data_IF_876711105234
#
_entry.id   IF_876711105234
#
_cell.length_a   1.000
_cell.length_b   1.000
_cell.length_c   1.000
_cell.angle_alpha   90.00
_cell.angle_beta   90.00
_cell.angle_gamma   90.00
#
_symmetry.space_group_name_H-M   'P 1'
#
loop_
_entity.id
_entity.type
_entity.pdbx_description
1 polymer ?
#
# COMPACT_ATOMS: atom_id res chain seq x y z
N UNK A 1 -68.83 11.34 25.19
CA UNK A 1 -67.76 12.52 25.42
C UNK A 1 -66.64 12.29 26.08
N UNK A 2 -65.12 12.39 25.86
CA UNK A 2 -63.97 12.30 26.83
C UNK A 2 -63.12 11.61 25.64
N UNK A 3 -62.63 11.94 24.71
CA UNK A 3 -61.64 11.16 24.47
C UNK A 3 -60.12 11.72 25.03
N UNK A 4 -58.98 10.47 24.97
CA UNK A 4 -57.46 10.58 25.13
C UNK A 4 -56.90 9.06 25.16
N UNK A 5 -56.13 9.34 23.80
CA UNK A 5 -54.71 9.58 23.58
C UNK A 5 -54.13 8.87 24.55
N UNK A 6 -52.76 8.06 24.75
CA UNK A 6 -51.91 8.48 23.54
C UNK A 6 -51.15 7.21 22.76
N UNK A 7 -50.92 7.17 21.99
CA UNK A 7 -50.21 6.24 20.81
C UNK A 7 -48.89 6.65 21.04
N UNK A 8 -48.13 6.07 21.18
CA UNK A 8 -46.90 5.64 21.86
C UNK A 8 -46.19 5.32 19.91
N UNK A 9 -45.47 5.95 19.33
CA UNK A 9 -44.71 5.97 18.39
C UNK A 9 -43.63 5.41 18.43
N UNK A 10 -42.95 4.32 17.91
CA UNK A 10 -41.94 3.92 18.50
C UNK A 10 -41.11 4.30 16.82
N UNK A 11 -40.26 5.54 17.02
CA UNK A 11 -39.18 5.70 15.76
C UNK A 11 -38.04 4.92 16.23
N UNK A 12 -38.46 3.78 14.97
CA UNK A 12 -36.84 3.10 14.84
C UNK A 12 -35.89 4.22 13.97
N UNK A 13 -34.93 4.39 14.47
CA UNK A 13 -33.81 5.59 14.12
C UNK A 13 -33.25 4.50 13.05
N UNK A 14 -33.45 4.26 11.29
CA UNK A 14 -32.20 3.78 11.04
C UNK A 14 -31.15 4.59 11.33
N UNK A 15 -30.05 4.00 11.97
CA UNK A 15 -28.53 4.35 11.75
C UNK A 15 -28.00 3.95 10.17
N UNK A 16 -28.20 5.34 9.52
CA UNK A 16 -27.51 4.66 8.11
C UNK A 16 -26.05 5.29 8.28
N UNK A 17 -25.37 3.83 8.73
CA UNK A 17 -24.00 3.30 8.34
C UNK A 17 -23.44 3.88 7.32
N UNK A 18 -23.68 5.30 7.04
CA UNK A 18 -22.78 5.73 6.19
C UNK A 18 -21.23 5.72 5.60
N UNK A 19 -21.14 4.24 5.13
CA UNK A 19 -19.89 3.49 4.87
C UNK A 19 -19.18 4.31 3.93
N UNK A 20 -18.34 5.54 4.42
CA UNK A 20 -17.91 6.38 3.23
C UNK A 20 -16.81 5.43 3.26
N UNK A 21 -16.92 4.80 2.11
CA UNK A 21 -15.80 3.82 1.14
C UNK A 21 -15.15 4.59 1.02
N UNK A 22 -13.64 4.88 2.26
CA UNK A 22 -12.24 5.80 1.64
C UNK A 22 -11.57 4.73 0.60
N UNK A 23 -11.70 4.97 -0.65
CA UNK A 23 -11.06 4.97 -1.65
C UNK A 23 -9.59 4.78 -1.08
N UNK A 24 -8.50 3.36 -1.32
CA UNK A 24 -7.34 3.95 -1.33
C UNK A 24 -6.03 4.53 -1.65
N UNK A 25 -6.70 5.18 -2.99
CA UNK A 25 -6.03 6.13 -3.27
C UNK A 25 -6.35 7.38 -2.96
N UNK A 26 -5.57 7.99 -2.05
CA UNK A 26 -5.45 9.48 -1.90
C UNK A 26 -5.49 10.38 -2.38
N UNK A 27 -6.23 11.37 -3.18
CA UNK A 27 -6.02 12.23 -3.50
C UNK A 27 -4.41 13.05 -3.42
N UNK A 28 -3.92 12.70 -2.31
CA UNK A 28 -2.75 12.96 -1.77
C UNK A 28 -1.41 12.17 -2.80
N UNK A 29 -1.88 10.93 -3.03
CA UNK A 29 -0.58 9.77 -3.79
C UNK A 29 -1.18 10.05 -4.95
N UNK A 30 -2.23 10.26 -5.25
CA UNK A 30 -2.74 10.61 -6.94
C UNK A 30 -2.11 12.30 -7.63
N UNK A 31 -2.06 13.09 -6.12
CA UNK A 31 -1.53 14.26 -6.58
C UNK A 31 0.10 14.14 -6.71
N UNK A 32 0.62 13.16 -5.52
CA UNK A 32 2.42 13.20 -5.63
C UNK A 32 2.69 12.35 -6.71
N UNK A 33 2.11 11.65 -7.05
CA UNK A 33 2.32 10.95 -8.53
C UNK A 33 2.15 11.51 -9.56
N UNK A 34 0.94 12.53 -9.60
CA UNK A 34 1.21 13.64 -10.75
C UNK A 34 1.98 14.64 -10.63
N UNK A 35 2.66 15.05 -9.68
CA UNK A 35 3.79 16.41 -9.23
C UNK A 35 4.97 15.39 -9.59
N UNK A 36 4.90 14.42 -9.68
CA UNK A 36 6.43 13.59 -10.16
C UNK A 36 5.74 12.83 -11.30
N UNK A 37 5.54 12.80 -11.74
CA UNK A 37 4.77 12.56 -13.57
C UNK A 37 4.77 13.93 -14.46
N UNK A 38 4.97 14.61 -13.98
CA UNK A 38 4.76 16.57 -14.29
C UNK A 38 6.26 16.70 -14.41
N UNK A 39 6.71 16.29 -13.77
CA UNK A 39 8.17 16.42 -14.10
C UNK A 39 8.66 15.75 -14.90
N UNK A 40 9.11 15.53 -16.07
CA UNK A 40 9.33 15.11 -17.60
C UNK A 40 10.95 15.63 -17.67
N UNK A 41 11.59 15.73 -16.01
CA UNK A 41 12.96 15.84 -15.79
C UNK A 41 13.59 14.26 -15.51
N UNK A 42 14.66 14.24 -16.14
CA UNK A 42 15.04 12.71 -15.71
C UNK A 42 15.72 12.80 -14.17
N UNK A 43 15.99 14.15 -13.58
CA UNK A 43 16.55 13.81 -12.11
C UNK A 43 15.48 14.47 -11.20
N UNK A 44 14.84 13.91 -9.83
CA UNK A 44 14.39 14.76 -8.56
C UNK A 44 15.34 14.57 -7.50
N UNK A 45 15.18 16.15 -7.38
CA UNK A 45 15.88 16.35 -6.24
C UNK A 45 15.15 15.61 -4.95
N UNK A 46 16.47 15.46 -3.80
CA UNK A 46 16.11 14.96 -2.46
C UNK A 46 14.86 14.93 -1.69
N UNK A 47 14.69 16.39 -1.46
CA UNK A 47 13.12 17.13 -1.18
C UNK A 47 12.45 16.60 -1.77
N UNK A 48 12.31 16.55 -3.33
CA UNK A 48 11.03 16.10 -4.24
C UNK A 48 10.40 14.61 -3.90
N UNK A 49 11.85 13.81 -3.49
CA UNK A 49 11.93 12.26 -3.61
C UNK A 49 11.20 12.05 -1.78
N UNK A 50 11.42 12.90 -1.09
CA UNK A 50 11.41 12.82 0.39
C UNK A 50 9.54 13.15 0.41
N UNK A 51 9.11 14.30 -0.31
CA UNK A 51 7.53 14.31 -0.55
C UNK A 51 7.26 12.98 -1.11
N UNK A 52 7.58 12.65 -2.21
CA UNK A 52 6.81 11.34 -2.65
C UNK A 52 7.11 10.40 -1.75
N UNK A 53 7.93 10.02 -1.23
CA UNK A 53 8.24 8.79 0.11
C UNK A 53 6.92 8.87 1.42
N UNK A 54 6.42 11.27 1.66
CA UNK A 54 5.73 10.90 2.59
C UNK A 54 4.37 10.62 1.84
N UNK A 55 3.90 10.57 0.77
CA UNK A 55 2.58 10.21 0.11
C UNK A 55 2.30 9.14 -0.12
N UNK A 56 3.45 8.13 -0.29
CA UNK A 56 3.57 6.80 -0.39
C UNK A 56 3.50 5.63 0.92
N UNK A 57 3.85 6.86 2.13
CA UNK A 57 3.98 6.39 3.36
C UNK A 57 1.69 6.46 3.70
N UNK A 58 1.44 7.45 3.52
CA UNK A 58 0.27 7.86 3.86
C UNK A 58 -0.88 6.99 3.20
N UNK A 59 -0.81 6.84 1.43
CA UNK A 59 -1.66 5.33 1.09
C UNK A 59 -0.91 4.17 2.31
N UNK A 60 0.16 3.71 2.54
CA UNK A 60 0.29 2.47 3.44
C UNK A 60 -0.16 2.79 3.99
N UNK A 61 -0.41 3.36 4.90
CA UNK A 61 -0.55 3.74 5.74
C UNK A 61 -2.40 3.42 6.13
N UNK A 62 -3.17 4.20 5.31
CA UNK A 62 -4.40 4.16 4.76
C UNK A 62 -5.40 2.84 4.39
N UNK A 63 -3.85 2.03 3.59
CA UNK A 63 -4.57 0.68 3.61
C UNK A 63 -4.15 -0.55 4.49
N UNK A 64 -3.25 0.03 5.63
CA UNK A 64 -3.13 -1.30 6.48
C UNK A 64 -3.98 -0.78 7.29
N UNK A 65 -4.70 0.32 7.74
CA UNK A 65 -6.06 0.30 8.44
C UNK A 65 -7.06 -0.37 8.25
N UNK A 66 -6.99 -0.69 7.01
CA UNK A 66 -8.50 -1.53 6.97
C UNK A 66 -8.08 -2.86 6.32
N UNK A 67 -7.42 -3.46 6.49
CA UNK A 67 -6.51 -4.74 6.25
C UNK A 67 -7.33 -5.42 7.92
N UNK A 68 -7.98 -6.80 7.64
CA UNK A 68 -8.52 -7.29 9.12
C UNK A 68 -7.25 -8.16 9.21
N UNK A 69 -6.89 -8.32 10.41
CA UNK A 69 -5.89 -9.26 11.08
C UNK A 69 -6.18 -10.50 11.36
N UNK A 70 -5.13 -11.43 11.17
CA UNK A 70 -5.77 -12.87 11.67
C UNK A 70 -5.45 -12.68 13.28
N UNK A 71 -6.59 -13.68 13.38
CA UNK A 71 -6.64 -14.04 15.09
C UNK A 71 -5.37 -14.85 15.06
N UNK A 72 -5.16 -15.15 16.75
CA UNK A 72 -3.96 -16.02 16.91
C UNK A 72 -4.02 -17.60 16.50
N UNK A 73 -5.26 -18.09 16.90
CA UNK A 73 -5.75 -19.29 16.32
C UNK A 73 -5.30 -19.46 14.96
N UNK A 74 -5.84 -18.69 13.74
CA UNK A 74 -5.25 -18.73 12.74
C UNK A 74 -3.83 -18.40 11.63
N UNK A 75 -2.93 -17.74 13.09
CA UNK A 75 -2.03 -17.18 12.75
C UNK A 75 -0.98 -18.95 13.19
N UNK A 76 -1.69 -19.49 14.36
CA UNK A 76 -1.03 -20.70 14.74
C UNK A 76 -1.53 -22.12 13.95
N UNK A 77 -2.40 -21.88 13.60
CA UNK A 77 -2.69 -22.84 12.11
C UNK A 77 -1.86 -22.75 11.28
N UNK A 78 -1.97 -21.24 10.56
CA UNK A 78 -1.18 -20.85 9.33
C UNK A 78 0.43 -21.54 9.29
N UNK A 79 1.05 -21.22 10.42
CA UNK A 79 2.88 -21.80 10.37
C UNK A 79 2.49 -22.82 10.60
N UNK A 80 1.13 -23.95 11.30
CA UNK A 80 1.43 -25.20 11.41
C UNK A 80 1.46 -25.83 9.82
N UNK A 81 0.40 -25.40 9.41
CA UNK A 81 0.23 -25.61 7.98
C UNK A 81 1.39 -25.53 6.71
N UNK A 82 1.89 -24.10 6.78
CA UNK A 82 3.13 -24.16 5.87
C UNK A 82 4.55 -24.75 5.90
N UNK A 83 4.75 -25.24 7.54
CA UNK A 83 5.61 -26.02 7.64
C UNK A 83 5.48 -27.61 7.33
N UNK A 84 4.21 -27.78 6.73
CA UNK A 84 3.84 -28.97 6.28
C UNK A 84 4.00 -29.18 4.81
N UNK A 85 3.72 -30.39 4.40
CA UNK A 85 4.10 -30.70 3.28
C UNK A 85 2.93 -31.79 2.16
N UNK A 86 3.20 -31.29 0.76
CA UNK A 86 1.92 -32.28 -0.35
C UNK A 86 1.08 -30.81 -0.17
N UNK A 87 -0.17 -31.93 0.29
CA UNK A 87 -1.56 -31.60 0.12
C UNK A 87 -2.07 -30.82 1.51
N UNK A 88 -1.13 -30.05 2.31
CA UNK A 88 -1.44 -29.40 3.65
C UNK A 88 -0.74 -28.28 3.16
N UNK A 89 0.55 -28.55 2.80
CA UNK A 89 0.47 -26.83 2.26
C UNK A 89 -0.01 -26.51 0.94
N UNK A 90 -0.85 -27.19 -0.02
CA UNK A 90 -1.39 -26.68 -0.89
C UNK A 90 -3.01 -26.31 -0.57
N UNK A 91 -3.12 -26.74 0.99
CA UNK A 91 -4.73 -26.10 1.20
C UNK A 91 -4.14 -24.91 2.10
N UNK A 92 -2.75 -24.46 2.83
CA UNK A 92 -2.47 -23.77 3.25
C UNK A 92 -1.96 -22.49 2.34
N UNK A 93 -1.49 -22.52 1.26
CA UNK A 93 -1.18 -21.46 0.87
C UNK A 93 -2.63 -20.85 -0.32
N UNK A 94 -3.41 -21.69 -0.76
CA UNK A 94 -4.71 -21.20 -1.27
C UNK A 94 -5.80 -21.20 -0.30
N UNK A 95 -5.59 -20.92 0.90
CA UNK A 95 -6.36 -20.40 1.67
C UNK A 95 -6.59 -18.97 2.26
N UNK A 96 -8.00 -18.79 2.53
CA UNK A 96 -7.73 -16.77 2.88
C UNK A 96 -7.10 -16.18 3.74
N UNK A 97 -6.27 -17.62 5.00
CA UNK A 97 -5.69 -16.64 6.01
C UNK A 97 -4.06 -16.61 5.22
N UNK A 98 -3.73 -17.40 4.62
CA UNK A 98 -2.40 -17.27 3.71
C UNK A 98 -2.76 -15.83 3.19
N UNK A 99 -3.65 -16.01 2.38
CA UNK A 99 -4.14 -14.39 1.29
C UNK A 99 -3.87 -13.37 2.16
N UNK A 100 -4.65 -13.35 3.07
CA UNK A 100 -4.31 -12.40 4.03
C UNK A 100 -2.99 -12.25 5.40
N UNK A 101 -2.18 -13.42 5.34
CA UNK A 101 -0.92 -13.18 5.73
C UNK A 101 0.16 -12.26 4.56
N UNK A 102 -0.28 -13.20 3.43
CA UNK A 102 0.69 -12.30 2.39
C UNK A 102 0.46 -11.16 2.40
N UNK A 103 -0.82 -10.67 2.02
CA UNK A 103 -1.13 -9.05 1.77
C UNK A 103 -0.44 -8.28 3.04
N UNK A 104 -0.60 -8.80 4.51
CA UNK A 104 0.19 -8.16 5.82
C UNK A 104 1.43 -7.70 5.57
N UNK A 105 1.86 -9.35 5.34
CA UNK A 105 3.74 -9.01 5.19
C UNK A 105 4.21 -8.45 3.88
N UNK A 106 3.39 -7.91 2.99
CA UNK A 106 3.72 -7.22 1.70
C UNK A 106 3.84 -5.77 2.56
N UNK A 107 2.46 -5.13 2.84
CA UNK A 107 2.25 -4.12 3.82
C UNK A 107 3.35 -3.37 4.49
N UNK A 108 3.44 -4.61 5.53
CA UNK A 108 4.62 -4.44 6.73
C UNK A 108 5.72 -3.79 5.82
N UNK A 109 6.74 -5.25 5.04
CA UNK A 109 7.39 -4.32 3.83
C UNK A 109 7.98 -3.24 3.84
N UNK A 110 6.31 -2.67 2.94
CA UNK A 110 6.82 -1.39 2.22
C UNK A 110 6.47 -0.43 2.93
N UNK A 111 5.44 -0.48 4.30
CA UNK A 111 5.75 0.69 5.83
C UNK A 111 7.00 0.42 6.01
N UNK A 112 8.16 -0.30 5.88
CA UNK A 112 9.26 -0.45 6.80
C UNK A 112 10.27 0.33 5.55
N UNK A 113 10.23 0.26 4.21
CA UNK A 113 11.34 0.48 3.22
C UNK A 113 10.94 2.41 3.11
N UNK A 114 9.09 2.61 3.23
CA UNK A 114 9.32 3.90 3.08
C UNK A 114 9.58 5.16 4.15
N UNK A 115 9.11 4.31 5.25
CA UNK A 115 9.80 4.94 6.70
C UNK A 115 11.87 5.05 6.81
N UNK A 116 12.18 3.70 6.16
CA UNK A 116 13.80 3.71 6.08
C UNK A 116 13.91 5.28 5.20
N UNK A 117 13.53 5.27 3.72
CA UNK A 117 13.58 6.57 2.95
C UNK A 117 13.81 7.33 3.50
N UNK A 118 12.24 7.89 4.55
CA UNK A 118 12.50 9.38 5.06
C UNK A 118 13.60 9.58 6.27
N UNK A 119 14.14 8.35 6.74
CA UNK A 119 14.81 8.87 7.78
C UNK A 119 16.30 9.06 7.23
N UNK A 120 16.57 9.05 6.08
CA UNK A 120 18.13 9.55 5.27
C UNK A 120 18.13 10.60 5.37
N UNK A 121 19.28 11.54 5.99
CA UNK A 121 19.33 12.64 5.67
C UNK A 121 20.33 13.17 4.41
N UNK A 122 20.44 14.21 4.25
CA UNK A 122 21.04 14.56 3.08
C UNK A 122 22.62 15.21 3.84
N UNK A 123 22.94 13.82 3.83
CA UNK A 123 24.36 13.34 4.26
C UNK A 123 25.09 12.56 2.98
N UNK A 124 26.41 13.03 2.77
CA UNK A 124 27.21 12.27 1.52
C UNK A 124 27.45 10.99 2.24
N UNK A 125 27.35 10.45 3.30
CA UNK A 125 27.58 9.09 3.55
C UNK A 125 26.56 8.02 3.50
N UNK A 126 24.93 8.54 3.41
CA UNK A 126 23.79 8.07 3.52
C UNK A 126 23.21 8.19 2.34
N UNK A 127 23.54 8.96 1.34
CA UNK A 127 22.88 9.06 -0.31
C UNK A 127 23.14 7.42 -0.77
N UNK A 128 23.44 6.99 -0.88
CA UNK A 128 23.94 4.79 -1.38
C UNK A 128 22.94 4.67 -0.66
N UNK A 129 22.78 4.67 1.02
CA UNK A 129 21.69 4.05 1.63
C UNK A 129 20.47 4.44 0.63
N UNK A 130 19.82 5.73 0.76
CA UNK A 130 18.80 6.50 0.02
C UNK A 130 18.28 5.23 -1.06
N UNK A 131 19.48 5.21 -1.94
CA UNK A 131 19.39 4.81 -3.06
C UNK A 131 18.88 2.67 -2.66
N UNK A 132 19.23 2.58 -2.61
CA UNK A 132 19.38 1.16 -1.74
C UNK A 132 18.02 1.05 -1.19
N UNK A 133 16.92 1.82 -0.31
CA UNK A 133 15.89 1.75 -0.03
C UNK A 133 14.92 2.22 -1.19
N UNK A 134 15.48 2.93 -2.30
CA UNK A 134 14.21 3.35 -3.28
C UNK A 134 14.05 1.90 -3.99
N UNK A 135 15.24 1.17 -4.20
CA UNK A 135 15.59 0.31 -5.03
C UNK A 135 14.49 -0.95 -4.42
N UNK A 136 14.42 -1.24 -3.07
CA UNK A 136 14.01 -2.07 -2.43
C UNK A 136 12.07 -1.62 -2.05
N UNK A 137 12.20 -0.40 -2.64
CA UNK A 137 10.45 -0.06 -2.34
C UNK A 137 9.76 -0.65 -3.99
N UNK A 138 10.85 -0.66 -5.17
CA UNK A 138 9.87 -0.91 -6.31
C UNK A 138 9.28 -2.36 -6.20
N UNK A 139 9.69 -3.47 -5.12
CA UNK A 139 9.10 -4.36 -4.98
C UNK A 139 7.55 -4.25 -4.24
N UNK A 140 7.51 -3.09 -3.61
CA UNK A 140 5.72 -2.68 -3.33
C UNK A 140 4.74 -2.36 -4.40
N UNK A 141 5.77 -1.86 -5.52
CA UNK A 141 4.96 -1.94 -6.98
C UNK A 141 4.76 -2.98 -7.86
N UNK A 142 5.87 -3.65 -7.67
CA UNK A 142 5.52 -4.76 -8.72
C UNK A 142 4.72 -5.96 -8.37
N UNK A 143 3.95 -6.30 -9.79
CA UNK A 143 2.63 -7.24 -9.54
C UNK A 143 1.90 -6.69 -8.95
N UNK A 144 1.16 -5.62 -9.25
CA UNK A 144 -0.24 -5.40 -8.64
C UNK A 144 -1.40 -6.38 -9.11
N UNK A 145 -1.06 -6.77 -10.07
CA UNK A 145 -2.19 -8.23 -9.91
C UNK A 145 -2.12 -9.35 -8.50
N UNK A 146 -1.13 -10.08 -8.56
CA UNK A 146 -0.96 -10.98 -7.19
C UNK A 146 -1.59 -10.40 -6.55
N UNK A 147 -0.99 -8.52 -5.90
CA UNK A 147 -1.96 -7.73 -4.77
C UNK A 147 -3.46 -8.30 -4.75
N UNK A 148 -3.81 -7.49 -6.27
CA UNK A 148 -5.43 -7.83 -6.55
C UNK A 148 -5.92 -9.41 -6.17
N UNK A 149 -5.63 -10.21 -6.45
CA UNK A 149 -5.74 -11.41 -6.29
C UNK A 149 -5.16 -12.05 -4.86
N UNK A 150 -4.23 -11.67 -4.29
CA UNK A 150 -4.53 -12.20 -3.07
C UNK A 150 -5.55 -11.39 -2.58
N UNK A 151 -6.03 -10.15 -2.51
CA UNK A 151 -6.91 -9.43 -2.25
C UNK A 151 -8.28 -9.83 -1.90
N UNK A 152 -8.65 -10.72 -3.30
CA UNK A 152 -9.39 -11.30 -3.59
C UNK A 152 -9.56 -12.76 -3.62
N UNK A 153 -8.63 -13.12 -3.15
CA UNK A 153 -9.09 -14.57 -2.37
C UNK A 153 -9.06 -14.45 -0.46
N UNK A 154 -8.50 -13.39 -0.43
CA UNK A 154 -8.99 -12.61 0.85
C UNK A 154 -10.34 -11.93 1.10
N UNK A 155 -11.45 -11.78 0.35
CA UNK A 155 -12.27 -11.33 0.09
C UNK A 155 -12.83 -10.21 0.42
N UNK A 156 -11.46 -9.15 -0.20
CA UNK A 156 -11.35 -7.73 0.30
C UNK A 156 -11.56 -7.29 -0.83
N UNK A 157 -11.32 -7.80 -2.02
CA UNK A 157 -11.54 -7.22 -3.26
C UNK A 157 -12.66 -7.78 -3.95
N UNK A 158 -13.13 -6.53 -5.10
CA UNK A 158 -14.28 -7.39 -5.66
C UNK A 158 -13.78 -7.51 -7.10
N UNK A 159 -12.67 -8.07 -7.36
CA UNK A 159 -11.98 -8.15 -8.33
C UNK A 159 -11.36 -7.37 -8.92
N UNK A 160 -11.92 -5.87 -8.82
CA UNK A 160 -11.87 -4.60 -9.28
C UNK A 160 -10.40 -3.72 -8.86
N UNK A 161 -9.26 -3.50 -9.14
CA UNK A 161 -8.01 -2.41 -9.21
C UNK A 161 -8.35 -0.72 -8.82
N UNK A 162 -9.90 -0.81 -9.04
CA UNK A 162 -10.60 0.69 -7.96
C UNK A 162 -11.26 0.09 -7.14
N UNK A 163 -11.34 -1.24 -6.20
CA UNK A 163 -12.26 -1.23 -5.15
C UNK A 163 -11.88 -0.62 -3.76
N UNK A 164 -12.42 -0.69 -2.69
CA UNK A 164 -12.03 -0.75 -1.34
C UNK A 164 -10.08 -0.72 -1.32
N UNK A 165 -10.01 -1.44 -1.86
CA UNK A 165 -8.21 -1.10 -1.91
C UNK A 165 -8.07 -0.66 -3.13
N UNK A 166 -7.80 -0.08 -3.38
CA UNK A 166 -7.58 0.82 -4.95
C UNK A 166 -6.42 0.67 -5.31
N UNK A 167 -5.68 0.21 -6.08
CA UNK A 167 -4.11 -0.37 -6.49
C UNK A 167 -4.09 0.09 -7.95
N UNK A 168 -5.15 0.88 -8.32
CA UNK A 168 -5.01 1.87 -9.54
C UNK A 168 -3.73 2.25 -9.77
N UNK A 169 -2.53 2.81 -10.99
CA UNK A 169 -1.57 3.61 -10.92
C UNK A 169 0.16 3.26 -10.08
N UNK A 170 -0.39 1.71 -9.27
CA UNK A 170 1.01 1.61 -8.83
C UNK A 170 1.95 1.05 -9.85
N UNK A 171 1.56 0.42 -10.81
CA UNK A 171 2.99 0.70 -12.58
C UNK A 171 3.45 1.80 -12.26
N UNK A 172 2.29 2.90 -12.28
CA UNK A 172 3.13 4.50 -12.79
C UNK A 172 4.17 4.50 -11.73
N UNK A 173 3.37 4.21 -10.13
CA UNK A 173 4.53 4.81 -9.49
C UNK A 173 5.70 3.89 -9.58
N UNK A 174 5.51 2.48 -9.58
CA UNK A 174 6.98 1.74 -10.22
C UNK A 174 7.73 2.54 -11.18
N UNK A 175 7.04 2.93 -12.14
CA UNK A 175 7.70 3.21 -13.15
C UNK A 175 8.59 4.61 -13.26
N UNK A 176 7.89 5.58 -12.07
CA UNK A 176 8.67 6.73 -11.64
C UNK A 176 9.78 6.47 -10.53
N UNK A 177 9.44 5.30 -9.55
CA UNK A 177 10.74 4.87 -8.92
C UNK A 177 11.75 4.22 -9.30
N UNK A 178 11.50 3.28 -10.61
CA UNK A 178 12.52 2.79 -11.80
C UNK A 178 13.18 3.80 -12.33
N UNK A 179 12.71 5.07 -13.15
CA UNK A 179 13.29 5.57 -13.95
C UNK A 179 13.32 7.10 -14.01
N UNK A 180 13.22 7.59 -12.63
CA UNK A 180 13.22 8.87 -11.75
C UNK A 180 14.60 8.84 -11.03
N UNK A 181 13.66 8.06 -9.81
CA UNK A 181 13.84 8.31 -8.27
C UNK A 181 15.13 7.40 -7.98
N UNK A 182 15.27 6.39 -8.51
CA UNK A 182 16.38 5.67 -8.29
C UNK A 182 17.56 6.40 -9.30
N UNK A 183 17.72 6.36 -10.41
CA UNK A 183 18.52 6.84 -11.21
C UNK A 183 18.65 8.68 -10.46
N UNK A 184 18.33 9.36 -9.52
CA UNK A 184 18.49 10.71 -9.28
C UNK A 184 19.03 10.17 -7.88
N UNK A 185 18.71 9.39 -7.22
CA UNK A 185 19.47 8.69 -6.01
C UNK A 185 20.99 8.18 -5.92
N UNK A 186 21.37 7.49 -7.50
CA UNK A 186 22.66 7.00 -7.71
C UNK A 186 23.25 8.18 -8.34
N UNK A 187 22.96 9.47 -9.37
CA UNK A 187 23.82 10.79 -9.00
C UNK A 187 24.59 10.97 -8.34
N UNK A 188 23.53 11.39 -7.18
CA UNK A 188 23.72 11.69 -5.75
C UNK A 188 24.89 11.37 -5.07
N UNK A 189 24.55 9.51 -5.22
CA UNK A 189 25.74 9.07 -4.14
C UNK A 189 26.92 8.28 -4.80
N UNK A 190 26.94 8.47 -6.59
CA UNK A 190 27.75 8.20 -7.51
C UNK A 190 28.73 9.63 -8.13
N UNK A 191 28.16 10.48 -7.90
CA UNK A 191 28.72 11.57 -9.10
C UNK A 191 28.32 11.77 -10.55
N UNK A 192 27.57 10.86 -10.71
CA UNK A 192 27.20 10.57 -12.37
C UNK A 192 26.12 11.38 -12.91
N UNK A 193 26.28 11.47 -14.23
CA UNK A 193 25.21 12.34 -14.66
C UNK A 193 24.37 11.73 -15.38
N UNK A 194 23.56 12.20 -15.86
CA UNK A 194 22.23 11.57 -16.45
C UNK A 194 22.16 11.94 -18.09
N UNK A 195 22.34 10.97 -19.09
CA UNK A 195 22.46 11.42 -20.28
C UNK A 195 20.96 11.36 -20.68
N UNK A 196 20.64 12.72 -21.71
CA UNK A 196 19.53 12.61 -22.36
C UNK A 196 19.19 11.67 -23.47
N UNK A 197 18.22 10.54 -23.40
CA UNK A 197 17.80 9.76 -24.53
C UNK A 197 17.13 10.42 -25.28
#
# INVERSE_FOLDING_TARGET
MGTGGVGVLLSFCLVASSTCSSSASTAELDGAVARAVALGSLYAPIADRKKLAAAMLAYWEDFDKRLPRLSPVEEAWLKTEMGSEGPRLSRAVNSKEYALWSVTLRVDGCLANVRSVLRVQDSETERATEMLYWNNLTNCYSDAGDLNDQLLKAELSNGRFDGPFHIVGLNLVRSIITNTIVPSAMVDAMGWSLAKQ
#
